data_IF_625335457110
#
_entry.id   IF_625335457110
#
_cell.length_a   1.000
_cell.length_b   1.000
_cell.length_c   1.000
_cell.angle_alpha   90.00
_cell.angle_beta   90.00
_cell.angle_gamma   90.00
#
_symmetry.space_group_name_H-M   'P 1'
#
loop_
_entity.id
_entity.type
_entity.pdbx_description
1 polymer ?
#
# COMPACT_ATOMS: atom_id res chain seq x y z
N UNK A 1 14.09 30.87 26.14
CA UNK A 1 13.08 29.91 26.50
C UNK A 1 12.36 30.15 24.70
N UNK A 2 12.70 29.20 24.62
CA UNK A 2 11.75 28.98 22.97
C UNK A 2 10.80 28.01 22.90
N UNK A 3 9.46 28.32 23.28
CA UNK A 3 8.03 28.10 23.01
C UNK A 3 8.05 26.43 22.28
N UNK A 4 8.41 25.64 22.14
CA UNK A 4 8.40 24.38 20.96
C UNK A 4 6.93 24.15 21.77
N UNK A 5 5.42 24.87 20.99
CA UNK A 5 4.29 24.22 21.32
C UNK A 5 4.00 23.28 20.05
N UNK A 6 3.61 22.21 20.05
CA UNK A 6 3.42 21.05 19.23
C UNK A 6 2.28 21.86 18.71
N UNK A 7 2.02 21.64 17.29
CA UNK A 7 0.93 22.34 16.50
C UNK A 7 0.14 21.15 16.79
N UNK A 8 -1.16 21.59 17.34
CA UNK A 8 -2.70 20.95 17.11
C UNK A 8 -2.43 19.73 16.05
N UNK A 9 -3.21 18.67 16.92
CA UNK A 9 -3.08 17.33 16.26
C UNK A 9 -4.54 17.74 14.99
N UNK A 10 -4.03 18.25 13.97
CA UNK A 10 -4.91 18.47 13.16
C UNK A 10 -5.75 17.38 12.17
N UNK A 11 -7.10 17.10 12.27
CA UNK A 11 -7.69 15.62 11.87
C UNK A 11 -7.45 15.23 10.33
N UNK A 12 -6.50 14.79 10.09
CA UNK A 12 -6.70 14.65 9.18
C UNK A 12 -7.95 14.09 8.15
N UNK A 13 -7.88 14.87 7.10
CA UNK A 13 -9.52 14.34 6.35
C UNK A 13 -9.08 13.22 5.75
N UNK A 14 -10.31 12.10 5.83
CA UNK A 14 -10.81 11.05 5.42
C UNK A 14 -10.43 11.07 3.81
N UNK A 15 -10.37 12.12 3.14
CA UNK A 15 -9.78 11.32 1.49
C UNK A 15 -8.07 10.97 1.99
N UNK A 16 -7.37 11.72 2.34
CA UNK A 16 -6.37 10.91 2.51
C UNK A 16 -6.03 9.32 2.58
N UNK A 17 -7.15 9.06 3.57
CA UNK A 17 -6.98 7.51 3.77
C UNK A 17 -7.28 6.83 2.13
N UNK A 18 -8.58 7.04 1.69
CA UNK A 18 -8.64 6.80 0.53
C UNK A 18 -7.51 6.93 -0.72
N UNK A 19 -6.67 8.08 -0.56
CA UNK A 19 -5.87 8.26 -1.61
C UNK A 19 -4.88 7.13 -1.73
N UNK A 20 -4.19 6.85 -0.05
CA UNK A 20 -3.43 6.00 0.57
C UNK A 20 -3.65 4.69 0.34
N UNK A 21 -4.75 4.31 0.42
CA UNK A 21 -5.81 2.94 -0.24
C UNK A 21 -5.85 2.80 -1.55
N UNK A 22 -5.75 3.80 -2.29
CA UNK A 22 -5.95 4.21 -3.94
C UNK A 22 -4.30 3.41 -4.49
N UNK A 23 -3.16 4.04 -3.45
CA UNK A 23 -1.47 4.01 -3.76
C UNK A 23 -0.85 2.69 -3.35
N UNK A 24 -1.86 1.95 -2.73
CA UNK A 24 -0.97 0.78 -2.17
C UNK A 24 -2.00 -0.41 -2.23
N UNK A 25 -1.96 -0.91 -3.51
CA UNK A 25 -2.94 -2.71 -3.29
C UNK A 25 -1.93 -3.47 -3.66
N UNK A 26 -3.39 -4.93 -3.29
CA UNK A 26 -2.50 -6.04 -3.77
C UNK A 26 -2.31 -6.41 -4.85
N UNK A 27 -1.76 -7.48 -5.20
CA UNK A 27 -2.19 -8.42 -6.91
C UNK A 27 -3.23 -8.60 -6.95
N UNK A 28 -4.16 -9.39 -6.15
CA UNK A 28 -5.47 -9.74 -6.40
C UNK A 28 -6.38 -8.21 -6.85
N UNK A 29 -5.98 -7.45 -5.71
CA UNK A 29 -6.87 -6.15 -6.11
C UNK A 29 -6.39 -5.39 -7.65
N UNK A 30 -5.35 -5.11 -8.10
CA UNK A 30 -4.62 -5.06 -9.19
C UNK A 30 -5.31 -6.30 -10.45
N UNK A 31 -5.24 -7.64 -10.38
CA UNK A 31 -6.14 -8.60 -11.33
C UNK A 31 -7.66 -8.12 -11.60
N UNK A 32 -8.18 -7.71 -10.07
CA UNK A 32 -9.94 -7.11 -10.06
C UNK A 32 -9.78 -5.87 -11.29
N UNK A 33 -8.62 -5.42 -11.06
CA UNK A 33 -8.83 -3.76 -11.94
C UNK A 33 -8.31 -4.07 -13.47
N UNK A 34 -8.04 -5.42 -13.69
CA UNK A 34 -7.69 -5.61 -15.11
C UNK A 34 -6.38 -5.63 -15.54
N UNK A 35 -5.62 -5.06 -14.79
CA UNK A 35 -3.80 -5.51 -14.63
C UNK A 35 -3.23 -6.79 -14.31
N UNK A 36 -2.69 -6.93 -15.59
CA UNK A 36 -2.26 -8.54 -15.33
C UNK A 36 -0.83 -8.65 -14.88
N UNK A 37 -0.63 -9.87 -13.89
CA UNK A 37 0.70 -9.69 -13.52
C UNK A 37 1.50 -9.50 -13.44
N UNK A 38 1.98 -9.71 -15.45
CA UNK A 38 2.87 -9.64 -15.63
C UNK A 38 2.94 -8.25 -16.74
N UNK A 39 1.85 -7.10 -16.11
CA UNK A 39 2.31 -5.63 -16.45
C UNK A 39 2.77 -5.08 -14.97
N UNK A 40 1.97 -5.47 -14.05
CA UNK A 40 2.82 -5.25 -12.65
C UNK A 40 4.10 -5.48 -12.85
N UNK A 41 4.44 -6.69 -13.26
CA UNK A 41 6.39 -6.84 -13.06
C UNK A 41 6.60 -6.04 -13.92
N UNK A 42 6.32 -5.45 -15.04
CA UNK A 42 6.76 -4.47 -15.94
C UNK A 42 6.82 -3.10 -15.34
N UNK A 43 6.10 -2.92 -14.93
CA UNK A 43 5.61 -1.10 -13.91
C UNK A 43 6.44 -1.34 -12.55
N UNK A 44 6.66 -2.64 -12.17
CA UNK A 44 8.03 -2.78 -10.51
C UNK A 44 9.23 -2.87 -11.37
N UNK A 45 9.72 -2.40 -12.70
CA UNK A 45 10.97 -2.74 -13.11
C UNK A 45 11.73 -1.71 -12.11
N UNK A 46 13.18 -1.55 -11.94
CA UNK A 46 13.99 -0.76 -11.65
C UNK A 46 13.79 0.70 -12.01
N UNK A 47 13.34 1.89 -11.30
CA UNK A 47 13.25 3.09 -12.17
C UNK A 47 11.89 3.06 -12.88
N UNK A 48 10.60 2.37 -12.04
CA UNK A 48 9.52 2.09 -12.79
C UNK A 48 8.63 2.89 -11.78
N UNK A 49 7.41 3.43 -12.53
CA UNK A 49 6.66 4.10 -11.79
C UNK A 49 5.98 3.22 -10.57
N UNK A 50 6.21 2.10 -10.53
CA UNK A 50 5.66 0.99 -8.95
C UNK A 50 6.80 0.75 -8.44
N UNK A 51 6.43 0.26 -7.18
CA UNK A 51 7.34 -0.65 -6.38
C UNK A 51 6.63 -1.94 -5.57
N UNK A 52 7.08 -3.00 -6.06
CA UNK A 52 6.77 -4.04 -4.68
C UNK A 52 7.57 -3.71 -3.30
N UNK A 53 6.70 -3.32 -2.56
CA UNK A 53 6.78 -2.84 -0.84
C UNK A 53 6.78 -3.92 -0.11
N UNK A 54 5.99 -5.39 0.08
CA UNK A 54 6.16 -6.33 0.75
C UNK A 54 5.62 -8.12 -0.67
N UNK A 55 5.26 -9.26 -0.50
CA UNK A 55 4.91 -9.88 -1.30
C UNK A 55 3.79 -9.71 -1.68
N UNK A 56 3.51 -9.10 -3.07
CA UNK A 56 2.00 -9.10 -3.52
C UNK A 56 1.67 -8.11 -3.21
N UNK A 57 1.90 -6.91 -2.52
CA UNK A 57 1.62 -5.60 -2.31
C UNK A 57 2.58 -4.64 -3.12
N UNK A 58 2.04 -3.63 -3.93
CA UNK A 58 2.42 -2.58 -4.32
C UNK A 58 1.80 -1.50 -4.44
N UNK A 59 2.47 -0.59 -4.27
CA UNK A 59 3.08 1.01 -4.69
C UNK A 59 2.92 1.52 -5.72
N UNK A 60 1.83 2.26 -5.71
CA UNK A 60 1.51 2.54 -7.22
C UNK A 60 1.92 4.36 -7.74
N UNK A 61 3.09 4.66 -7.04
CA UNK A 61 3.70 5.58 -7.67
C UNK A 61 5.04 5.68 -7.10
N UNK A 62 6.47 6.49 -7.90
CA UNK A 62 7.27 6.50 -7.95
C UNK A 62 7.68 7.05 -6.03
N UNK A 63 9.07 7.02 -5.51
CA UNK A 63 9.62 7.62 -4.70
C UNK A 63 9.23 6.79 -3.30
N UNK A 64 9.88 7.74 -1.73
CA UNK A 64 9.64 6.96 -0.67
C UNK A 64 8.48 6.37 0.10
N UNK A 65 8.35 5.38 0.37
CA UNK A 65 7.20 4.77 1.11
C UNK A 65 6.48 5.46 2.28
N UNK A 66 5.41 6.50 2.09
CA UNK A 66 5.56 7.30 3.84
C UNK A 66 4.95 5.85 4.94
N UNK A 67 4.74 6.96 6.08
CA UNK A 67 4.41 5.82 7.10
C UNK A 67 2.93 5.41 7.16
N UNK A 68 2.01 5.71 6.56
CA UNK A 68 0.85 5.82 6.49
C UNK A 68 0.63 4.36 5.32
N UNK A 69 1.44 4.84 3.93
CA UNK A 69 1.29 3.76 2.76
C UNK A 69 2.08 2.48 3.61
N UNK A 70 2.82 2.15 4.39
CA UNK A 70 3.81 1.30 4.87
C UNK A 70 2.64 0.76 6.12
N UNK A 71 1.98 1.18 6.79
CA UNK A 71 0.91 0.69 7.26
C UNK A 71 -0.07 0.29 6.87
N UNK A 72 -0.69 0.62 5.78
CA UNK A 72 -1.88 0.22 4.86
C UNK A 72 -1.63 -1.26 3.91
N UNK A 73 0.32 -0.97 3.78
CA UNK A 73 0.92 -1.63 2.78
C UNK A 73 1.06 -3.16 4.39
N UNK A 74 1.16 -2.84 5.16
CA UNK A 74 0.99 -4.40 6.35
C UNK A 74 0.01 -4.95 6.25
N UNK A 75 -1.38 -4.23 6.63
CA UNK A 75 -2.47 -4.31 6.49
C UNK A 75 -2.70 -5.69 5.49
N UNK A 76 -2.64 -4.68 4.47
CA UNK A 76 -2.95 -5.69 3.40
C UNK A 76 -2.22 -6.82 3.01
N UNK A 77 -1.22 -6.65 3.54
CA UNK A 77 -0.64 -7.88 3.54
C UNK A 77 -1.13 -9.36 4.59
N UNK A 78 -1.01 -8.74 6.03
CA UNK A 78 -1.26 -9.20 7.31
C UNK A 78 -2.73 -10.23 6.89
N UNK A 79 -3.54 -9.23 5.84
CA UNK A 79 -5.07 -10.07 5.81
C UNK A 79 -5.07 -11.04 4.74
N UNK A 80 -3.90 -11.03 3.39
CA UNK A 80 -3.86 -11.82 2.77
C UNK A 80 -2.73 -13.10 3.48
N UNK A 81 -2.37 -12.99 4.14
CA UNK A 81 -2.03 -14.23 4.92
C UNK A 81 -3.46 -15.02 5.80
N UNK A 82 -3.35 -14.24 6.41
CA UNK A 82 -4.93 -15.38 7.16
C UNK A 82 -5.87 -16.01 6.15
N UNK A 83 -6.67 -15.38 4.90
CA UNK A 83 -7.32 -15.66 4.13
C UNK A 83 -6.31 -17.14 3.40
N UNK A 84 -4.88 -16.93 3.40
CA UNK A 84 -4.26 -18.41 2.51
C UNK A 84 -4.44 -19.12 4.02
N UNK A 85 -4.32 -18.97 5.19
CA UNK A 85 -4.24 -19.85 5.56
C UNK A 85 -5.72 -20.07 5.89
N UNK A 86 -6.63 -19.75 5.97
CA UNK A 86 -7.57 -20.25 6.00
C UNK A 86 -8.52 -21.09 4.97
N UNK A 87 -7.53 -20.64 3.96
CA UNK A 87 -7.75 -21.86 2.51
C UNK A 87 -7.02 -23.04 3.06
N UNK A 88 -5.85 -23.70 3.59
CA UNK A 88 -5.19 -24.47 3.73
C UNK A 88 -6.10 -25.06 4.71
N UNK A 89 -6.55 -24.60 6.25
CA UNK A 89 -7.41 -25.24 6.95
C UNK A 89 -8.99 -26.15 6.66
N UNK A 90 -9.52 -25.59 5.51
CA UNK A 90 -10.53 -26.15 5.19
C UNK A 90 -10.19 -27.17 3.58
#
# INVERSE_FOLDING_TARGET
>A
MNHNTPAPLSPRPLRHLVETQRRVMSGAQLKAHGVAAAATAEQCRPGGPWQQVLPGVFLLHPGPLTGEERLHAVLLYAGRVQDRSRRADG
#
